data_IF_690883161570
#
_entry.id   IF_690883161570
#
_cell.length_a   1.000
_cell.length_b   1.000
_cell.length_c   1.000
_cell.angle_alpha   90.00
_cell.angle_beta   90.00
_cell.angle_gamma   90.00
#
_symmetry.space_group_name_H-M   'P 1'
#
loop_
_entity.id
_entity.type
_entity.pdbx_description
1 polymer ?
#
# COMPACT_ATOMS: atom_id res chain seq x y z
N UNK A 1 -13.82 -0.30 17.97
CA UNK A 1 -13.13 -1.13 18.58
C UNK A 1 -11.96 -1.73 18.05
N UNK A 2 -10.92 -1.59 18.77
CA UNK A 2 -9.50 -1.63 18.09
C UNK A 2 -9.36 -3.61 17.91
N UNK A 3 -8.67 -3.70 17.27
CA UNK A 3 -8.49 -5.85 16.95
C UNK A 3 -8.55 -6.30 18.35
N UNK A 4 -9.17 -7.11 18.54
CA UNK A 4 -9.10 -7.86 19.90
C UNK A 4 -8.68 -9.47 19.47
N UNK A 5 -8.04 -9.93 18.40
CA UNK A 5 -7.17 -10.86 18.59
C UNK A 5 -7.86 -11.53 17.23
N UNK A 6 -7.46 -12.55 16.98
CA UNK A 6 -7.16 -14.01 15.90
C UNK A 6 -8.97 -14.45 15.35
N UNK A 7 -9.88 -14.67 16.58
CA UNK A 7 -11.36 -14.88 16.67
C UNK A 7 -11.77 -13.63 15.61
N UNK A 8 -11.42 -12.35 15.32
CA UNK A 8 -12.12 -11.65 14.58
C UNK A 8 -11.22 -11.57 13.33
N UNK A 9 -10.62 -12.31 12.42
CA UNK A 9 -10.02 -12.01 11.56
C UNK A 9 -10.97 -12.02 10.70
N UNK A 10 -11.55 -13.66 10.68
CA UNK A 10 -12.26 -14.24 9.71
C UNK A 10 -12.81 -13.20 8.84
N UNK A 11 -13.99 -12.58 9.86
CA UNK A 11 -15.47 -11.53 9.98
C UNK A 11 -14.72 -9.65 9.38
N UNK A 12 -13.29 -9.57 9.50
CA UNK A 12 -12.99 -8.49 9.28
C UNK A 12 -12.46 -8.27 7.67
N UNK A 13 -11.69 -9.69 7.23
CA UNK A 13 -11.00 -9.88 6.14
C UNK A 13 -12.58 -10.36 5.22
N UNK A 14 -13.61 -10.80 5.18
CA UNK A 14 -14.85 -10.56 4.63
C UNK A 14 -15.48 -9.30 4.43
N UNK A 15 -15.28 -8.29 5.42
CA UNK A 15 -16.29 -7.00 5.62
C UNK A 15 -14.99 -6.85 4.54
N UNK A 16 -14.07 -6.40 4.32
CA UNK A 16 -13.07 -5.72 3.83
C UNK A 16 -13.15 -6.32 2.69
N UNK A 17 -13.25 -7.66 1.63
CA UNK A 17 -13.43 -7.96 0.61
C UNK A 17 -14.38 -7.08 0.02
N UNK A 18 -15.82 -7.41 0.79
CA UNK A 18 -16.62 -6.65 0.42
C UNK A 18 -16.68 -5.22 0.03
N UNK A 19 -15.90 -4.73 0.90
CA UNK A 19 -15.37 -3.07 0.64
C UNK A 19 -14.48 -3.06 -0.67
N UNK A 20 -13.61 -3.82 -1.05
CA UNK A 20 -12.81 -3.89 -2.26
C UNK A 20 -13.49 -4.11 -3.71
N UNK A 21 -14.42 -5.42 -3.45
CA UNK A 21 -15.22 -5.55 -4.71
C UNK A 21 -16.40 -4.07 -5.07
N UNK A 22 -17.18 -3.56 -3.40
CA UNK A 22 -17.97 -2.43 -4.24
C UNK A 22 -17.27 -1.24 -4.76
N UNK A 23 -15.91 -0.75 -3.99
CA UNK A 23 -14.51 -0.03 -4.97
C UNK A 23 -14.68 0.28 -6.40
N UNK A 24 -14.53 -1.44 -6.73
CA UNK A 24 -14.01 -1.86 -8.04
C UNK A 24 -15.11 -1.59 -9.06
N UNK A 25 -15.98 -2.15 -8.44
CA UNK A 25 -17.26 -1.88 -8.90
C UNK A 25 -17.89 -0.10 -9.44
N UNK A 26 -17.63 0.44 -8.48
CA UNK A 26 -18.13 1.85 -8.68
C UNK A 26 -16.42 2.71 -9.56
N UNK A 27 -15.08 2.16 -9.87
CA UNK A 27 -14.41 2.86 -10.46
C UNK A 27 -14.65 2.04 -11.94
N UNK A 28 -15.29 0.77 -12.13
CA UNK A 28 -15.67 0.12 -13.64
C UNK A 28 -16.85 1.13 -13.78
N UNK A 29 -17.75 1.04 -13.05
CA UNK A 29 -19.37 1.56 -13.70
C UNK A 29 -19.10 3.12 -13.94
N UNK A 30 -18.44 3.58 -13.17
CA UNK A 30 -18.57 5.82 -13.17
C UNK A 30 -16.62 6.09 -13.88
N UNK A 31 -16.23 4.84 -14.29
CA UNK A 31 -14.91 5.15 -15.27
C UNK A 31 -13.71 6.21 -14.03
N UNK A 32 -13.79 5.66 -12.77
CA UNK A 32 -12.70 6.87 -11.88
C UNK A 32 -12.04 6.22 -11.12
N UNK A 33 -10.79 7.08 -10.88
CA UNK A 33 -9.61 6.14 -10.34
C UNK A 33 -10.22 6.31 -8.73
N UNK A 34 -9.77 5.15 -8.17
CA UNK A 34 -9.66 4.75 -6.69
C UNK A 34 -8.89 4.55 -6.54
N UNK A 35 -8.05 5.41 -5.61
CA UNK A 35 -6.80 5.91 -4.69
C UNK A 35 -6.76 5.35 -3.17
N UNK A 36 -6.41 4.58 -2.98
CA UNK A 36 -6.04 3.54 -1.68
C UNK A 36 -4.91 3.84 -0.68
N UNK A 37 -4.85 4.47 0.43
CA UNK A 37 -3.81 4.61 1.36
C UNK A 37 -4.12 3.25 2.02
N UNK A 38 -3.12 2.77 2.31
CA UNK A 38 -2.48 1.31 3.77
C UNK A 38 -1.09 1.16 4.41
N UNK A 39 -1.46 0.85 5.74
CA UNK A 39 -0.70 0.59 6.55
C UNK A 39 0.07 -0.06 6.81
N UNK A 40 1.39 -0.34 6.77
CA UNK A 40 2.70 -1.07 6.67
C UNK A 40 2.82 -1.37 8.56
N UNK A 41 2.85 -2.87 8.69
CA UNK A 41 3.08 -3.38 9.77
C UNK A 41 4.45 -4.29 9.96
N UNK A 42 5.14 -4.54 11.01
CA UNK A 42 6.45 -5.15 11.39
C UNK A 42 5.60 -6.64 11.18
N UNK A 43 6.81 -7.29 11.08
CA UNK A 43 7.06 -8.71 10.43
C UNK A 43 7.84 -9.38 11.46
N UNK A 44 7.39 -10.14 12.76
CA UNK A 44 7.95 -10.51 13.39
C UNK A 44 8.60 -11.62 13.15
N UNK A 45 8.07 -12.45 12.14
CA UNK A 45 8.62 -13.60 11.55
C UNK A 45 9.36 -13.45 10.64
N UNK A 46 9.52 -12.75 10.06
CA UNK A 46 10.63 -12.30 9.01
C UNK A 46 12.17 -12.20 9.35
N UNK A 47 12.17 -12.09 11.08
CA UNK A 47 13.49 -12.56 11.60
C UNK A 47 14.46 -13.29 11.56
N UNK A 48 14.29 -14.06 9.75
CA UNK A 48 15.00 -15.19 9.64
C UNK A 48 15.93 -14.54 8.30
N UNK A 49 15.78 -13.20 7.45
CA UNK A 49 15.79 -13.14 6.85
C UNK A 49 17.32 -11.58 6.75
N UNK A 50 17.53 -11.37 7.90
CA UNK A 50 19.04 -10.68 8.41
C UNK A 50 18.34 -9.07 7.72
N UNK A 51 16.89 -8.71 7.03
CA UNK A 51 16.57 -7.42 7.30
C UNK A 51 16.28 -6.55 8.72
N UNK A 52 16.80 -5.34 8.67
CA UNK A 52 16.56 -4.88 10.02
C UNK A 52 15.52 -4.28 10.50
N UNK A 53 14.30 -4.42 9.21
CA UNK A 53 13.26 -3.97 9.95
C UNK A 53 12.35 -4.52 8.56
N UNK A 54 11.63 -5.75 8.85
CA UNK A 54 10.72 -6.17 7.70
C UNK A 54 9.49 -6.20 7.52
N UNK A 55 9.17 -4.78 6.96
CA UNK A 55 7.58 -3.86 6.77
C UNK A 55 7.08 -5.13 5.80
N UNK A 56 5.31 -5.54 6.12
CA UNK A 56 4.68 -6.07 5.38
C UNK A 56 3.05 -4.77 5.12
N UNK A 57 2.72 -4.84 4.18
CA UNK A 57 1.47 -4.07 3.91
C UNK A 57 0.39 -5.55 4.79
N UNK A 58 -0.66 -4.25 5.37
CA UNK A 58 -1.52 -5.04 6.39
C UNK A 58 -2.84 -5.49 5.49
N UNK A 59 -3.58 -6.48 5.13
CA UNK A 59 -4.84 -6.43 4.73
C UNK A 59 -5.08 -8.09 3.82
N UNK A 60 -3.60 -8.36 3.96
CA UNK A 60 -3.46 -9.72 3.31
C UNK A 60 -3.74 -9.95 1.89
N UNK A 61 -3.83 -11.18 1.58
CA UNK A 61 -3.95 -11.46 0.39
C UNK A 61 -5.28 -10.68 -0.71
N UNK A 62 -6.41 -10.27 0.19
CA UNK A 62 -7.79 -10.07 -0.05
C UNK A 62 -7.14 -8.45 -0.64
N UNK A 63 -6.50 -7.32 -0.17
CA UNK A 63 -6.13 -6.08 -0.87
C UNK A 63 -5.06 -6.35 -1.65
N UNK A 64 -3.98 -7.49 -1.67
CA UNK A 64 -2.93 -7.35 -2.98
C UNK A 64 -3.79 -7.70 -3.91
N UNK A 65 -5.07 -8.69 -4.00
CA UNK A 65 -5.35 -9.19 -5.08
C UNK A 65 -6.06 -7.94 -5.55
N UNK A 66 -7.28 -7.10 -4.25
CA UNK A 66 -8.46 -6.44 -4.97
C UNK A 66 -7.34 -5.17 -5.57
N UNK A 67 -6.09 -4.54 -5.30
CA UNK A 67 -5.41 -3.42 -5.51
C UNK A 67 -4.84 -3.76 -6.95
N UNK A 68 -5.18 -3.36 -8.29
CA UNK A 68 -4.42 -3.16 -9.67
C UNK A 68 -2.87 -2.83 -9.63
N UNK A 69 -2.67 -1.94 -9.15
CA UNK A 69 -1.01 -1.22 -9.02
C UNK A 69 -0.79 -0.58 -7.38
N UNK A 70 0.38 -0.77 -7.16
CA UNK A 70 0.63 -0.73 -5.50
C UNK A 70 2.16 -0.31 -5.41
N UNK A 71 1.97 1.03 -5.17
CA UNK A 71 3.30 1.96 -4.77
C UNK A 71 3.53 2.08 -3.68
N UNK A 72 5.18 1.24 -3.30
CA UNK A 72 5.82 1.93 -1.75
C UNK A 72 6.23 3.12 -1.96
N UNK A 73 5.51 3.44 -0.49
CA UNK A 73 6.70 5.14 -0.37
C UNK A 73 7.34 4.60 0.62
N UNK A 74 8.88 5.31 0.44
CA UNK A 74 10.01 5.63 1.83
C UNK A 74 10.66 7.19 1.67
N UNK A 75 11.09 7.17 2.77
CA UNK A 75 11.94 8.61 3.32
C UNK A 75 13.16 8.25 2.62
N UNK A 76 13.68 9.22 1.80
CA UNK A 76 14.71 9.59 1.62
C UNK A 76 15.58 10.65 2.27
N UNK A 77 16.44 11.30 1.57
CA UNK A 77 17.10 12.28 2.56
C UNK A 77 16.70 13.75 2.46
N UNK A 78 16.76 14.45 3.79
CA UNK A 78 15.54 15.91 3.52
C UNK A 78 13.87 15.63 3.21
N UNK A 79 13.37 16.29 2.45
CA UNK A 79 12.67 16.74 1.77
C UNK A 79 12.48 15.65 1.09
N UNK A 80 12.71 14.76 0.30
CA UNK A 80 13.21 13.72 -1.06
C UNK A 80 12.42 12.42 -0.11
N UNK A 81 11.64 12.12 -1.01
CA UNK A 81 10.46 10.93 -1.04
C UNK A 81 10.91 9.98 -1.95
N UNK A 82 11.12 8.59 -2.02
CA UNK A 82 10.70 7.61 -2.97
C UNK A 82 9.67 6.79 -3.16
N UNK A 83 9.15 6.71 -4.60
CA UNK A 83 8.06 5.74 -4.75
C UNK A 83 8.81 4.81 -5.48
N UNK A 84 8.19 3.52 -5.21
CA UNK A 84 8.76 2.35 -5.97
C UNK A 84 7.38 1.42 -5.90
N UNK A 85 7.46 1.21 -7.32
CA UNK A 85 6.28 0.35 -8.02
C UNK A 85 6.36 -1.18 -7.08
N UNK A 86 5.88 -1.29 -6.44
CA UNK A 86 5.76 -2.52 -5.51
C UNK A 86 5.10 -3.93 -6.18
N UNK A 87 3.83 -3.78 -7.29
CA UNK A 87 3.40 -4.94 -8.26
C UNK A 87 2.67 -3.68 -8.71
N UNK A 88 2.37 -3.92 -10.16
CA UNK A 88 1.50 -3.83 -11.42
C UNK A 88 1.95 -4.73 -12.62
N UNK A 89 0.61 -5.15 -12.86
CA UNK A 89 0.27 -5.65 -14.56
C UNK A 89 0.83 -4.99 -15.70
N UNK A 90 1.03 -4.14 -15.63
CA UNK A 90 1.05 -3.17 -16.86
C UNK A 90 3.01 -2.43 -16.91
N UNK A 91 3.14 -2.27 -15.81
CA UNK A 91 4.69 -1.39 -14.79
C UNK A 91 5.08 -2.27 -14.51
N UNK A 92 6.52 -2.63 -14.75
CA UNK A 92 8.16 -3.46 -14.49
C UNK A 92 8.50 -2.34 -13.01
N UNK A 93 8.64 -3.22 -12.33
CA UNK A 93 9.62 -2.78 -10.78
C UNK A 93 10.34 -1.31 -11.34
N UNK A 94 9.80 -0.31 -11.23
CA UNK A 94 10.60 1.11 -11.13
C UNK A 94 10.16 1.36 -9.62
N UNK A 95 11.59 3.21 -9.45
CA UNK A 95 11.31 3.62 -8.43
C UNK A 95 11.45 5.04 -9.12
N UNK A 96 10.88 5.95 -8.09
CA UNK A 96 10.90 7.50 -8.86
C UNK A 96 11.04 8.45 -7.63
N UNK A 97 12.00 9.31 -7.47
CA UNK A 97 11.99 10.55 -6.35
C UNK A 97 11.06 11.63 -6.60
N UNK A 98 10.60 12.03 -5.47
CA UNK A 98 9.88 13.15 -5.21
C UNK A 98 10.24 13.96 -4.39
N UNK A 99 9.89 15.42 -3.95
CA UNK A 99 9.88 15.87 -2.99
C UNK A 99 8.38 16.51 -2.51
N UNK A 100 8.42 16.98 -0.98
CA UNK A 100 6.98 17.06 -0.26
C UNK A 100 7.45 18.51 0.23
N UNK A 101 6.97 19.89 -0.16
CA UNK A 101 7.26 20.79 0.08
C UNK A 101 6.13 21.93 0.62
N UNK A 102 5.76 23.19 1.24
CA UNK A 102 4.80 23.72 1.44
C UNK A 102 3.52 23.76 0.10
N UNK A 103 4.30 23.84 -0.96
CA UNK A 103 3.34 23.62 -2.44
C UNK A 103 3.00 22.13 -2.54
N UNK A 104 3.05 21.12 -1.72
CA UNK A 104 2.62 19.77 -2.33
C UNK A 104 3.87 19.09 -2.64
N UNK A 105 3.82 17.94 -3.37
CA UNK A 105 4.32 16.73 -4.05
C UNK A 105 4.88 17.87 -5.47
N UNK A 106 6.26 17.57 -5.61
CA UNK A 106 7.04 18.26 -6.49
C UNK A 106 7.90 17.18 -7.25
N UNK A 107 8.24 17.29 -8.00
CA UNK A 107 10.20 17.14 -8.74
C UNK A 107 11.01 17.33 -7.47
N UNK A 108 11.99 16.76 -7.65
CA UNK A 108 13.30 16.73 -6.73
C UNK A 108 14.24 17.65 -7.56
N UNK A 109 14.10 19.22 -6.70
CA UNK A 109 15.47 19.71 -7.27
C UNK A 109 16.60 19.37 -7.18
N UNK A 110 17.63 19.75 -8.45
CA UNK A 110 19.16 19.20 -8.16
C UNK A 110 20.03 19.96 -7.32
#
# INVERSE_FOLDING_TARGET
VDFCGRGELAERQQKLAQLMSRLQKISEEYNVAVLITNQMTADPGATITFQADPKKPIGGHILAHASTTRVQLRKGRGEIRIAKIYDSPELPEDEAQFAITSDGITDVKE
#
